data_IF_873350098926
#
_entry.id   IF_873350098926
#
_cell.length_a   1.000
_cell.length_b   1.000
_cell.length_c   1.000
_cell.angle_alpha   90.00
_cell.angle_beta   90.00
_cell.angle_gamma   90.00
#
_symmetry.space_group_name_H-M   'P 1'
#
loop_
_entity.id
_entity.type
_entity.pdbx_description
1 polymer ?
#
# COMPACT_ATOMS: atom_id res chain seq x y z
N UNK A 1 2.90 -43.34 35.33
CA UNK A 1 1.55 -42.73 34.63
C UNK A 1 2.07 -41.25 34.02
N UNK A 2 2.49 -40.90 33.07
CA UNK A 2 3.01 -39.40 32.74
C UNK A 2 1.52 -38.90 31.54
N UNK A 3 1.22 -38.17 32.61
CA UNK A 3 0.40 -37.14 31.15
C UNK A 3 0.70 -35.68 31.38
N UNK A 4 1.69 -35.34 30.43
CA UNK A 4 2.79 -33.86 30.46
C UNK A 4 1.18 -33.37 29.36
N UNK A 5 0.54 -32.36 30.43
CA UNK A 5 -0.22 -31.99 29.12
C UNK A 5 0.60 -30.53 29.19
N UNK A 6 0.73 -30.79 27.68
CA UNK A 6 1.41 -29.38 27.11
C UNK A 6 0.49 -28.46 27.64
N UNK A 7 1.02 -27.22 27.72
CA UNK A 7 0.37 -25.58 28.14
C UNK A 7 -0.32 -25.44 26.73
N UNK A 8 -1.57 -25.54 26.77
CA UNK A 8 -2.09 -24.61 25.65
C UNK A 8 -1.93 -23.50 25.51
N UNK A 9 -0.89 -23.20 24.02
CA UNK A 9 -0.94 -22.16 23.52
C UNK A 9 -1.97 -20.62 23.87
N UNK A 10 -2.04 -20.55 25.06
CA UNK A 10 -2.45 -19.08 25.14
C UNK A 10 -2.67 -17.99 23.72
N UNK A 11 -4.17 -18.15 23.09
CA UNK A 11 -3.61 -17.01 22.31
C UNK A 11 -3.89 -15.78 23.03
N UNK A 12 -2.72 -14.64 22.37
CA UNK A 12 -2.38 -13.70 23.42
C UNK A 12 -4.01 -12.68 23.55
N UNK A 13 -4.39 -12.86 24.92
CA UNK A 13 -5.59 -12.00 25.52
C UNK A 13 -5.68 -10.57 25.00
N UNK A 14 -5.72 -10.29 23.85
CA UNK A 14 -5.65 -8.73 23.62
C UNK A 14 -7.05 -8.01 24.26
N UNK A 15 -7.70 -7.09 24.70
CA UNK A 15 -8.60 -6.47 25.36
C UNK A 15 -9.21 -6.08 24.58
N UNK A 16 -10.28 -6.73 24.06
CA UNK A 16 -11.45 -6.85 23.05
C UNK A 16 -12.03 -5.29 23.01
N UNK A 17 -11.63 -4.13 22.84
CA UNK A 17 -12.29 -3.18 22.06
C UNK A 17 -13.07 -2.99 21.08
N UNK A 18 -13.75 -4.36 20.54
CA UNK A 18 -14.29 -4.55 19.49
C UNK A 18 -16.34 -3.53 19.05
N UNK A 19 -15.97 -2.05 18.31
CA UNK A 19 -17.38 -2.03 18.13
C UNK A 19 -18.02 -3.13 17.84
N UNK A 20 -19.64 -2.95 17.22
CA UNK A 20 -20.06 -3.94 16.99
C UNK A 20 -19.52 -4.02 15.45
N UNK A 21 -19.67 -5.16 15.08
CA UNK A 21 -19.09 -5.78 13.84
C UNK A 21 -20.14 -4.75 13.02
N UNK A 22 -19.31 -4.10 11.77
CA UNK A 22 -20.74 -3.36 10.96
C UNK A 22 -21.47 -3.85 9.98
N UNK A 23 -22.79 -3.16 9.58
CA UNK A 23 -23.27 -4.13 8.31
C UNK A 23 -22.47 -3.84 6.80
N UNK A 24 -22.80 -5.23 6.06
CA UNK A 24 -22.40 -5.10 4.82
C UNK A 24 -22.64 -3.52 3.92
N UNK A 25 -23.19 -3.08 4.35
CA UNK A 25 -23.79 -1.74 3.40
C UNK A 25 -22.47 -0.52 3.62
N UNK A 26 -22.14 -0.36 5.24
CA UNK A 26 -20.98 0.00 5.88
C UNK A 26 -20.09 -0.17 5.83
N UNK A 27 -19.65 -1.46 6.00
CA UNK A 27 -18.49 -1.90 5.05
C UNK A 27 -17.88 -1.57 3.48
N UNK A 28 -18.99 -1.58 2.85
CA UNK A 28 -18.58 -1.28 1.35
C UNK A 28 -18.37 0.20 1.29
N UNK A 29 -19.59 0.93 1.72
CA UNK A 29 -18.93 2.54 1.79
C UNK A 29 -17.81 3.02 2.72
N UNK A 30 -16.99 2.05 3.67
CA UNK A 30 -15.95 2.72 4.27
C UNK A 30 -15.32 2.25 2.74
N UNK A 31 -14.67 1.13 2.31
CA UNK A 31 -13.35 0.63 1.51
C UNK A 31 -13.80 1.57 0.21
N UNK A 32 -15.31 2.03 0.13
CA UNK A 32 -15.51 2.93 -1.72
C UNK A 32 -14.92 4.25 -1.16
N UNK A 33 -15.52 4.57 -0.21
CA UNK A 33 -14.79 6.24 0.66
C UNK A 33 -13.30 6.17 0.47
N UNK A 34 -12.34 4.79 1.35
CA UNK A 34 -10.90 4.77 0.78
C UNK A 34 -10.58 4.49 -0.64
N UNK A 35 -10.65 4.27 -1.47
CA UNK A 35 -10.78 3.90 -2.70
C UNK A 35 -10.58 5.25 -3.59
N UNK A 36 -11.38 5.89 -3.30
CA UNK A 36 -11.24 7.44 -4.01
C UNK A 36 -10.37 8.30 -3.65
N UNK A 37 -9.98 7.93 -2.25
CA UNK A 37 -8.61 8.93 -1.64
C UNK A 37 -7.14 8.09 -1.59
N UNK A 38 -7.08 7.12 -2.72
CA UNK A 38 -6.43 6.31 -2.25
C UNK A 38 -4.66 7.15 -3.37
N UNK A 39 -4.84 7.96 -4.03
CA UNK A 39 -4.01 8.83 -4.51
C UNK A 39 -2.39 8.72 -3.02
N UNK A 40 -1.68 7.88 -3.19
CA UNK A 40 -0.25 7.76 -2.66
C UNK A 40 0.02 7.77 -0.82
N UNK A 41 -1.23 7.13 -0.66
CA UNK A 41 -2.00 6.67 0.80
C UNK A 41 -2.72 5.85 1.48
N UNK A 42 -3.46 4.76 0.25
CA UNK A 42 -4.59 4.05 0.60
C UNK A 42 -4.53 3.80 1.82
N UNK A 43 -2.82 2.27 2.55
CA UNK A 43 -2.73 1.84 3.70
C UNK A 43 -2.63 2.96 5.01
N UNK A 44 -2.71 3.81 5.03
CA UNK A 44 -2.64 5.32 6.06
C UNK A 44 -3.72 5.43 6.25
N UNK A 45 -5.21 5.72 5.03
CA UNK A 45 -6.58 5.80 5.19
C UNK A 45 -7.11 5.03 5.67
N UNK A 46 -6.91 3.58 5.37
CA UNK A 46 -7.36 2.27 5.57
C UNK A 46 -6.99 2.02 7.22
N UNK A 47 -5.90 2.17 7.93
CA UNK A 47 -5.69 2.15 8.93
C UNK A 47 -6.21 2.71 9.90
N UNK A 48 -6.20 4.52 9.49
CA UNK A 48 -7.22 5.35 9.98
C UNK A 48 -8.36 5.36 10.31
N UNK A 49 -9.07 4.56 8.81
CA UNK A 49 -10.80 4.15 9.13
C UNK A 49 -10.83 2.90 9.80
N UNK A 50 -10.12 1.95 10.13
CA UNK A 50 -10.16 1.05 10.55
C UNK A 50 -10.32 0.80 12.48
N UNK A 51 -9.21 1.21 12.37
CA UNK A 51 -8.56 1.84 13.86
C UNK A 51 -8.46 2.53 14.43
N UNK A 52 -8.36 3.77 13.31
CA UNK A 52 -9.09 5.30 14.62
C UNK A 52 -10.41 5.53 14.67
N UNK A 53 -11.03 5.25 13.33
CA UNK A 53 -12.36 6.18 13.42
C UNK A 53 -13.33 5.00 13.81
N UNK A 54 -13.08 3.76 12.98
CA UNK A 54 -14.21 2.79 13.53
C UNK A 54 -13.61 1.90 14.46
N UNK A 55 -12.83 1.79 15.41
CA UNK A 55 -12.18 0.73 16.54
C UNK A 55 -12.82 -0.74 16.12
N UNK A 56 -12.30 -1.02 14.56
CA UNK A 56 -13.15 -2.41 14.32
C UNK A 56 -12.08 -3.66 14.71
N UNK A 57 -10.92 -2.83 14.82
CA UNK A 57 -9.17 -3.50 14.80
C UNK A 57 -8.62 -2.74 15.88
N UNK A 58 -7.65 -3.08 16.61
CA UNK A 58 -6.69 -2.74 17.48
C UNK A 58 -5.51 -2.36 16.32
N UNK A 59 -4.61 -1.88 16.49
CA UNK A 59 -3.14 -1.70 15.85
C UNK A 59 -2.88 -3.00 15.41
N UNK A 60 -2.40 -3.56 16.94
CA UNK A 60 -1.64 -4.96 16.44
C UNK A 60 -2.39 -5.49 15.66
N UNK A 61 -3.59 -5.60 15.75
CA UNK A 61 -4.02 -7.08 15.07
C UNK A 61 -4.36 -6.38 13.64
N UNK A 62 -4.07 -4.89 13.39
CA UNK A 62 -4.06 -4.38 11.75
C UNK A 62 -2.61 -4.82 11.13
N UNK A 63 -1.84 -4.63 12.05
CA UNK A 63 -0.45 -5.00 11.51
C UNK A 63 -0.03 -6.35 11.47
N UNK A 64 -0.50 -7.41 12.16
CA UNK A 64 -0.46 -8.52 11.91
C UNK A 64 -1.63 -9.11 10.87
N UNK A 65 -2.70 -8.30 10.31
CA UNK A 65 -3.61 -9.02 8.76
C UNK A 65 -2.81 -8.55 8.43
N UNK A 66 -2.87 -6.89 7.94
CA UNK A 66 -1.59 -6.29 7.31
C UNK A 66 0.10 -7.58 6.73
N UNK A 67 0.38 -8.18 7.64
CA UNK A 67 2.09 -8.80 7.66
C UNK A 67 1.26 -9.84 6.97
N UNK A 68 0.07 -10.92 6.97
CA UNK A 68 -0.40 -11.61 6.63
C UNK A 68 -0.55 -10.97 5.05
N UNK A 69 -1.04 -10.19 4.41
CA UNK A 69 -1.08 -10.04 3.48
C UNK A 69 0.09 -9.63 2.35
N UNK A 70 1.23 -9.58 3.02
CA UNK A 70 2.20 -9.73 2.16
C UNK A 70 2.68 -11.07 1.85
N UNK A 71 1.81 -12.41 2.34
CA UNK A 71 2.10 -13.70 1.70
C UNK A 71 1.24 -14.16 0.41
N UNK A 72 0.31 -13.26 0.66
CA UNK A 72 -0.69 -13.42 -0.60
C UNK A 72 -0.41 -12.77 -1.85
N UNK A 73 -0.44 -13.53 -2.96
CA UNK A 73 0.08 -12.77 -4.49
C UNK A 73 -0.92 -11.73 -4.58
N UNK A 74 -0.78 -10.68 -5.04
CA UNK A 74 -0.94 -9.53 -5.64
C UNK A 74 -0.95 -8.56 -4.69
N UNK A 75 -2.18 -7.52 -4.82
CA UNK A 75 -1.48 -6.12 -4.02
C UNK A 75 -2.18 -6.00 -2.43
N UNK A 76 -1.43 -6.10 -1.80
CA UNK A 76 -1.65 -6.19 -0.40
C UNK A 76 -2.55 -5.30 0.02
N UNK A 77 -3.35 -4.10 -0.64
CA UNK A 77 -4.73 -3.30 -0.45
C UNK A 77 -5.58 -3.76 0.05
N UNK A 78 -6.11 -5.00 -1.38
CA UNK A 78 -6.87 -5.63 -2.22
C UNK A 78 -6.44 -7.11 -0.87
N UNK A 79 -5.87 -7.41 -0.90
CA UNK A 79 -5.68 -8.97 0.07
C UNK A 79 -6.28 -8.50 1.68
N UNK A 80 -5.79 -7.45 2.15
CA UNK A 80 -6.39 -6.67 3.03
C UNK A 80 -7.77 -6.27 3.24
N UNK A 81 -8.52 -5.85 2.05
CA UNK A 81 -9.87 -5.70 2.20
C UNK A 81 -10.27 -7.20 2.27
N UNK A 82 -9.79 -8.02 1.76
CA UNK A 82 -10.89 -9.42 1.30
C UNK A 82 -10.65 -9.90 3.05
N UNK A 83 -9.49 -9.96 3.38
CA UNK A 83 -8.98 -10.93 4.72
C UNK A 83 -9.77 -10.19 5.90
N UNK A 84 -9.93 -8.81 5.91
CA UNK A 84 -10.46 -8.06 6.37
C UNK A 84 -12.19 -8.27 7.06
N UNK A 85 -12.19 -8.15 5.36
CA UNK A 85 -14.34 -8.19 5.43
C UNK A 85 -14.39 -9.57 6.45
N UNK A 86 -13.62 -10.25 5.68
CA UNK A 86 -14.04 -11.46 5.63
C UNK A 86 -13.81 -12.11 7.58
N UNK A 87 -13.46 -11.25 8.22
CA UNK A 87 -12.74 -11.65 9.48
C UNK A 87 -14.32 -10.77 10.12
N UNK A 88 -14.93 -9.73 9.82
CA UNK A 88 -16.16 -9.26 10.09
C UNK A 88 -17.42 -9.54 10.09
N UNK A 89 -17.37 -10.23 8.65
CA UNK A 89 -18.82 -10.86 8.75
C UNK A 89 -18.55 -12.02 7.43
N UNK A 90 -17.54 -12.82 7.29
CA UNK A 90 -17.61 -14.25 6.43
C UNK A 90 -17.31 -13.76 5.46
N UNK A 91 -17.28 -14.49 4.46
CA UNK A 91 -17.15 -14.46 3.18
C UNK A 91 -17.72 -13.43 2.54
N UNK A 92 -18.98 -13.08 2.87
CA UNK A 92 -19.93 -12.26 1.99
C UNK A 92 -19.15 -10.77 2.46
N UNK A 93 -18.99 -10.23 4.07
CA UNK A 93 -18.12 -9.32 4.22
C UNK A 93 -16.70 -9.04 3.55
N UNK A 94 -15.74 -10.16 3.58
CA UNK A 94 -14.86 -9.93 2.26
C UNK A 94 -14.97 -9.41 0.97
N UNK A 95 -16.57 -9.97 0.33
CA UNK A 95 -16.84 -9.72 -1.17
C UNK A 95 -17.50 -8.15 -0.85
N UNK A 96 -17.44 -7.29 0.25
CA UNK A 96 -18.29 -6.35 0.26
C UNK A 96 -17.24 -5.21 0.28
N UNK A 97 -16.27 -6.12 1.39
CA UNK A 97 -15.10 -4.55 1.26
C UNK A 97 -14.30 -4.91 -0.23
N UNK A 98 -14.28 -5.98 -0.95
CA UNK A 98 -13.33 -5.91 -2.20
C UNK A 98 -14.17 -5.20 -3.08
N UNK A 99 -15.74 -5.47 -3.05
CA UNK A 99 -16.04 -4.86 -4.24
C UNK A 99 -16.23 -3.28 -3.95
N UNK A 100 -16.47 -3.07 -2.50
CA UNK A 100 -16.31 -1.75 -2.32
C UNK A 100 -14.84 -0.83 -2.29
N UNK A 101 -14.08 -1.76 -2.20
CA UNK A 101 -12.50 -0.98 -2.78
C UNK A 101 -12.25 -0.83 -4.60
N UNK A 102 -12.88 -2.06 -4.96
CA UNK A 102 -12.61 -1.86 -6.64
C UNK A 102 -13.35 -1.69 -7.51
N UNK A 103 -14.58 -1.61 -6.91
CA UNK A 103 -15.93 -0.99 -8.07
C UNK A 103 -15.81 0.78 -8.21
N UNK A 104 -16.02 1.56 -7.62
CA UNK A 104 -15.65 3.15 -7.56
C UNK A 104 -14.79 3.66 -8.40
N UNK A 105 -13.50 3.09 -8.23
CA UNK A 105 -12.53 3.75 -9.35
C UNK A 105 -12.28 2.94 -10.29
N UNK A 106 -13.02 1.61 -10.85
CA UNK A 106 -12.92 1.04 -11.77
C UNK A 106 -14.79 2.00 -12.55
N UNK A 107 -15.58 2.01 -12.30
CA UNK A 107 -16.78 2.74 -12.48
C UNK A 107 -16.72 4.15 -12.86
N UNK A 108 -15.75 5.07 -12.42
CA UNK A 108 -15.24 5.84 -13.08
C UNK A 108 -14.31 5.81 -14.55
N UNK A 109 -13.02 5.13 -14.44
CA UNK A 109 -12.81 4.99 -15.19
C UNK A 109 -13.59 4.38 -16.42
N UNK A 110 -14.46 3.70 -16.45
CA UNK A 110 -15.66 2.93 -17.22
C UNK A 110 -16.18 4.35 -17.89
N UNK A 111 -16.61 5.03 -17.08
CA UNK A 111 -17.47 6.27 -17.41
C UNK A 111 -16.76 6.63 -18.57
N UNK A 112 -15.60 7.43 -17.62
CA UNK A 112 -14.54 8.34 -18.50
C UNK A 112 -14.07 7.37 -19.96
N UNK A 113 -13.90 6.48 -20.09
CA UNK A 113 -13.66 5.83 -20.87
C UNK A 113 -14.63 6.02 -22.34
N UNK A 114 -15.89 5.78 -21.94
CA UNK A 114 -16.95 5.59 -22.35
C UNK A 114 -17.08 6.85 -23.35
N UNK A 115 -17.02 8.09 -22.84
CA UNK A 115 -17.13 9.55 -22.73
C UNK A 115 -15.62 9.96 -23.75
N UNK A 116 -14.73 9.21 -23.24
CA UNK A 116 -13.67 9.60 -24.32
C UNK A 116 -13.69 8.62 -25.61
N UNK A 117 -14.32 7.63 -25.93
CA UNK A 117 -14.98 6.93 -27.18
C UNK A 117 -16.06 7.53 -28.20
N UNK A 118 -16.87 8.30 -27.31
CA UNK A 118 -17.70 8.94 -28.24
C UNK A 118 -17.43 10.21 -28.12
N UNK A 119 -16.59 11.07 -27.71
CA UNK A 119 -16.25 12.44 -27.66
C UNK A 119 -14.91 13.30 -27.87
N UNK A 120 -14.17 12.00 -28.05
CA UNK A 120 -12.55 11.81 -28.35
C UNK A 120 -12.10 12.70 -29.60
N UNK A 121 -12.76 12.95 -30.42
CA UNK A 121 -12.61 14.14 -31.69
C UNK A 121 -12.70 15.79 -31.59
N UNK A 122 -13.40 15.47 -30.19
CA UNK A 122 -13.65 17.01 -29.88
C UNK A 122 -12.42 17.84 -28.98
N UNK A 123 -11.56 18.68 -30.38
CA UNK A 123 -10.22 19.51 -29.34
C UNK A 123 -10.25 20.15 -28.00
N UNK A 124 -11.93 20.47 -27.50
CA UNK A 124 -12.01 21.04 -25.86
C UNK A 124 -11.70 19.61 -25.17
N UNK A 125 -11.99 18.18 -25.35
CA UNK A 125 -11.90 16.95 -24.63
C UNK A 125 -10.39 16.88 -24.65
N UNK A 126 -9.51 16.20 -25.55
CA UNK A 126 -8.17 16.50 -26.03
C UNK A 126 -7.22 17.46 -24.79
N UNK A 127 -7.49 18.28 -24.53
CA UNK A 127 -7.10 19.67 -24.21
C UNK A 127 -7.51 19.49 -22.56
N UNK A 128 -8.64 18.79 -22.23
CA UNK A 128 -8.87 18.89 -20.70
C UNK A 128 -8.39 17.72 -20.16
N UNK A 129 -8.06 16.46 -20.83
CA UNK A 129 -7.35 15.38 -20.67
C UNK A 129 -6.63 15.42 -20.60
N UNK A 130 -5.37 16.44 -21.48
CA UNK A 130 -4.15 16.66 -21.33
C UNK A 130 -3.82 17.53 -20.33
N UNK A 131 -4.70 18.56 -19.95
CA UNK A 131 -4.31 19.12 -18.53
C UNK A 131 -4.57 18.27 -16.89
N UNK A 132 -5.73 17.45 -17.15
CA UNK A 132 -5.67 16.09 -16.28
C UNK A 132 -4.37 15.12 -16.10
N UNK A 133 -3.81 14.75 -17.55
CA UNK A 133 -2.55 14.16 -17.56
C UNK A 133 -1.43 14.95 -16.96
N UNK A 134 -1.31 16.61 -17.10
CA UNK A 134 -0.34 16.68 -15.84
C UNK A 134 -0.17 17.04 -15.16
N UNK A 135 -1.52 17.41 -14.52
CA UNK A 135 -2.02 17.34 -13.52
C UNK A 135 -1.61 15.86 -12.17
N UNK A 136 -2.13 14.69 -12.62
CA UNK A 136 -1.78 13.71 -12.62
C UNK A 136 -0.04 12.96 -12.21
N UNK A 137 0.81 13.47 -13.42
CA UNK A 137 1.90 13.80 -14.03
C UNK A 137 2.61 14.70 -12.39
N UNK A 138 2.15 15.90 -11.85
CA UNK A 138 2.48 16.43 -11.04
C UNK A 138 2.39 16.05 -9.32
N UNK A 139 1.34 15.40 -9.21
CA UNK A 139 0.62 14.49 -8.42
C UNK A 139 1.97 13.47 -8.28
N UNK A 140 1.74 12.86 -9.07
CA UNK A 140 2.86 11.72 -8.43
C UNK A 140 4.49 12.27 -8.34
N UNK A 141 4.58 12.96 -8.86
CA UNK A 141 6.23 13.78 -8.49
C UNK A 141 6.10 14.33 -7.18
N UNK A 142 4.62 15.17 -7.04
CA UNK A 142 5.18 15.59 -5.19
C UNK A 142 4.45 14.17 -4.25
N UNK A 143 4.22 13.28 -4.65
CA UNK A 143 4.01 12.16 -3.90
C UNK A 143 5.31 11.59 -4.01
N UNK A 144 6.26 11.00 -5.22
CA UNK A 144 7.50 10.27 -4.96
C UNK A 144 8.52 11.62 -4.28
N UNK A 145 8.79 12.37 -4.40
CA UNK A 145 9.02 13.57 -3.56
C UNK A 145 8.35 13.68 -1.73
N UNK A 146 7.49 13.59 -1.70
CA UNK A 146 7.06 12.95 -0.23
C UNK A 146 7.55 11.77 0.74
N UNK A 147 8.02 10.77 -0.49
CA UNK A 147 8.13 9.66 0.01
C UNK A 147 9.84 9.51 0.41
N UNK A 148 10.55 10.07 -0.84
CA UNK A 148 12.24 10.46 -0.75
C UNK A 148 12.46 11.44 0.29
N UNK A 149 11.56 12.75 0.67
CA UNK A 149 12.04 13.39 1.35
C UNK A 149 12.50 13.09 3.16
N UNK A 150 11.80 11.98 3.48
CA UNK A 150 12.10 11.28 4.84
C UNK A 150 13.35 10.53 4.64
N UNK A 151 13.43 9.55 3.30
CA UNK A 151 14.65 8.95 2.99
C UNK A 151 16.10 10.12 3.12
N UNK A 152 16.16 10.55 2.11
CA UNK A 152 17.17 11.95 2.34
C UNK A 152 17.41 12.09 3.48
N UNK A 153 16.32 12.92 4.73
CA UNK A 153 17.19 13.59 5.79
C UNK A 153 18.02 12.85 7.11
N UNK A 154 17.74 11.46 6.25
CA UNK A 154 18.34 10.50 7.47
C UNK A 154 19.78 9.77 6.49
N UNK A 155 20.14 10.09 5.45
CA UNK A 155 21.29 9.87 5.13
C UNK A 155 22.71 9.93 5.06
N UNK A 156 23.39 9.28 5.23
CA UNK A 156 25.65 9.52 4.72
C UNK A 156 25.15 9.63 3.82
N UNK A 157 26.57 10.53 2.63
CA UNK A 157 26.85 10.80 1.64
C UNK A 157 26.37 9.25 0.76
N UNK A 158 27.11 8.73 1.37
CA UNK A 158 27.25 7.28 0.37
C UNK A 158 26.26 6.24 0.02
N UNK A 159 24.89 6.73 1.05
CA UNK A 159 23.82 5.95 0.15
C UNK A 159 23.29 7.47 -0.77
N UNK A 160 22.92 8.66 -0.78
CA UNK A 160 23.18 9.11 -1.89
C UNK A 160 23.66 8.75 -2.91
N UNK A 161 24.99 8.74 -3.07
CA UNK A 161 25.32 8.47 -3.92
C UNK A 161 25.25 6.60 -4.88
N UNK A 162 25.12 5.70 -3.82
CA UNK A 162 24.12 4.86 -4.55
C UNK A 162 22.94 4.84 -4.95
N UNK A 163 21.71 5.39 -4.43
CA UNK A 163 20.47 5.76 -4.94
C UNK A 163 20.88 6.82 -6.35
N UNK A 164 21.71 7.68 -6.34
CA UNK A 164 21.86 8.60 -7.76
C UNK A 164 22.61 7.16 -8.60
N UNK A 165 23.63 6.26 -8.45
CA UNK A 165 23.86 5.62 -8.87
C UNK A 165 22.80 4.11 -9.38
N UNK A 166 22.25 4.03 -8.74
CA UNK A 166 21.15 2.98 -9.47
C UNK A 166 19.47 3.95 -10.04
N UNK A 167 19.50 4.64 -9.57
CA UNK A 167 18.89 5.45 -10.66
C UNK A 167 19.26 5.74 -12.08
N UNK A 168 20.19 6.37 -12.39
CA UNK A 168 21.48 5.97 -13.42
C UNK A 168 21.53 5.20 -14.01
N UNK A 169 21.81 4.30 -13.25
CA UNK A 169 21.50 2.40 -14.45
C UNK A 169 19.90 2.14 -14.50
N UNK A 170 19.32 2.31 -13.87
CA UNK A 170 17.65 1.87 -14.35
C UNK A 170 17.28 3.36 -15.38
N UNK A 171 17.46 4.21 -15.18
CA UNK A 171 16.89 5.75 -15.09
C UNK A 171 16.93 5.84 -16.73
N UNK A 172 18.64 5.42 -17.01
CA UNK A 172 19.01 6.59 -17.80
C UNK A 172 19.64 5.14 -18.98
N UNK A 173 20.73 4.43 -18.52
CA UNK A 173 20.85 3.12 -18.68
C UNK A 173 20.20 2.04 -19.52
N UNK A 174 18.54 1.57 -18.64
CA UNK A 174 17.88 1.31 -18.75
C UNK A 174 17.81 -0.23 -18.88
N UNK A 175 18.93 -0.52 -18.00
CA UNK A 175 19.19 -2.03 -17.69
C UNK A 175 18.26 -2.72 -17.13
N UNK A 176 18.49 -4.32 -17.20
CA UNK A 176 17.40 -4.84 -16.41
C UNK A 176 17.44 -4.88 -15.49
N UNK A 177 16.03 -4.79 -14.76
CA UNK A 177 15.73 -4.79 -13.10
C UNK A 177 16.74 -5.78 -12.21
N UNK A 178 16.32 -6.92 -12.63
CA UNK A 178 16.86 -7.97 -11.87
C UNK A 178 18.54 -8.02 -12.06
N UNK A 179 19.41 -7.61 -13.02
CA UNK A 179 20.94 -7.24 -13.06
C UNK A 179 20.98 -6.34 -11.89
N UNK A 180 20.45 -5.20 -12.11
CA UNK A 180 20.78 -3.86 -11.21
C UNK A 180 20.32 -4.31 -9.80
N UNK A 181 19.38 -4.78 -9.26
CA UNK A 181 19.40 -5.72 -8.17
C UNK A 181 20.35 -6.39 -7.43
N UNK A 182 20.50 -7.46 -8.44
CA UNK A 182 21.72 -8.51 -8.09
C UNK A 182 22.86 -7.84 -7.65
N UNK A 183 23.23 -6.67 -8.26
CA UNK A 183 24.57 -6.02 -7.84
C UNK A 183 24.44 -4.94 -6.88
N UNK A 184 23.35 -3.90 -6.98
CA UNK A 184 22.92 -3.08 -5.86
C UNK A 184 22.82 -2.97 -4.68
N UNK A 185 21.89 -4.32 -4.60
CA UNK A 185 21.79 -4.81 -2.84
C UNK A 185 22.76 -5.43 -2.33
N UNK A 186 23.43 -6.36 -2.99
CA UNK A 186 24.98 -6.99 -1.92
C UNK A 186 25.62 -5.47 -2.13
N UNK A 187 26.14 -5.01 -2.85
CA UNK A 187 26.96 -3.71 -2.96
C UNK A 187 26.19 -2.41 -1.14
N UNK A 188 25.02 -2.32 -1.78
CA UNK A 188 24.75 -1.51 -0.52
C UNK A 188 24.83 -2.10 0.99
N UNK A 189 24.82 -3.50 1.09
CA UNK A 189 24.94 -4.12 2.12
C UNK A 189 26.42 -3.78 3.09
N UNK A 190 27.15 -4.55 1.76
CA UNK A 190 28.65 -4.02 1.91
C UNK A 190 29.07 -2.77 2.11
N UNK A 191 28.80 -1.93 2.05
CA UNK A 191 29.27 -0.46 1.82
C UNK A 191 28.29 -0.35 3.39
N UNK A 192 27.26 -0.41 4.06
CA UNK A 192 26.88 0.00 4.92
C UNK A 192 27.76 -1.06 6.07
N UNK A 193 28.06 -2.22 5.89
CA UNK A 193 28.63 -3.23 6.95
C UNK A 193 30.39 -2.22 7.23
N UNK A 194 30.63 -2.15 6.23
CA UNK A 194 32.05 -1.33 6.29
C UNK A 194 32.01 -0.21 7.00
N UNK A 195 31.13 0.82 6.63
CA UNK A 195 30.92 1.84 7.26
C UNK A 195 30.52 1.62 9.06
N UNK A 196 29.89 1.41 9.04
CA UNK A 196 29.10 0.59 10.73
C UNK A 196 30.24 0.33 11.21
N UNK A 197 31.52 -0.94 10.39
CA UNK A 197 32.85 -1.19 11.13
C UNK A 197 33.56 -0.57 11.25
N UNK A 198 33.49 0.40 10.99
CA UNK A 198 34.76 1.72 11.17
C UNK A 198 34.19 3.25 11.78
N UNK A 199 33.07 3.08 12.36
CA UNK A 199 32.52 4.23 13.00
C UNK A 199 32.40 3.27 14.29
N UNK A 200 32.38 1.85 14.64
CA UNK A 200 32.95 1.33 16.17
C UNK A 200 34.20 0.92 16.31
N UNK A 201 35.35 1.51 15.52
CA UNK A 201 36.87 1.07 15.75
C UNK A 201 36.75 3.05 16.27
#
# INVERSE_FOLDING_TARGET
MSTDSAPAAQEPDHPAIHAPPPGLPALFLAFARMSLAGFGGVLVFARHAIVDQHRWMTADEFNETFALCHFLPGPNIVNLSMVFGSRLRGIAGGVAAFTGLLLPPTLIMTVLAIIYARFGDVEVLRRILAGISCAAVGLLIAVVFRMMTPLLKQMDVVVLILMLGVFTAIGVFRWPLQAVLLIAIPLSIAVTYVMRRKVAA
#
